data_IF_925047722952
#
_entry.id   IF_925047722952
#
_cell.length_a   1.000
_cell.length_b   1.000
_cell.length_c   1.000
_cell.angle_alpha   90.00
_cell.angle_beta   90.00
_cell.angle_gamma   90.00
#
_symmetry.space_group_name_H-M   'P 1'
#
loop_
_entity.id
_entity.type
_entity.pdbx_description
1 polymer ?
#
# COMPACT_ATOMS: atom_id res chain seq x y z
N UNK A 1 -11.06 2.88 -17.19
CA UNK A 1 -10.26 2.78 -16.62
C UNK A 1 -8.77 2.36 -16.47
N UNK A 2 -7.82 3.30 -16.63
CA UNK A 2 -6.58 2.34 -17.01
C UNK A 2 -5.54 2.48 -15.42
N UNK A 3 -4.67 1.85 -15.46
CA UNK A 3 -4.12 1.95 -14.04
C UNK A 3 -2.33 1.61 -14.14
N UNK A 4 -1.35 2.02 -14.21
CA UNK A 4 -0.10 2.41 -14.44
C UNK A 4 0.53 2.46 -13.20
N UNK A 5 1.18 1.41 -12.62
CA UNK A 5 2.53 1.24 -11.63
C UNK A 5 3.39 0.96 -11.86
N UNK A 6 4.46 2.20 -11.87
CA UNK A 6 5.71 1.75 -11.83
C UNK A 6 6.55 2.49 -10.23
N UNK A 7 6.94 0.90 -9.92
CA UNK A 7 7.50 0.84 -8.39
C UNK A 7 8.71 1.27 -8.47
N UNK A 8 9.95 1.28 -9.73
CA UNK A 8 10.54 1.92 -10.13
C UNK A 8 10.69 3.39 -9.34
N UNK A 9 9.79 4.62 -9.47
CA UNK A 9 10.14 5.28 -9.29
C UNK A 9 8.62 5.89 -8.08
N UNK A 10 8.49 4.87 -7.85
CA UNK A 10 7.32 4.95 -6.79
C UNK A 10 6.26 5.72 -7.14
N UNK A 11 5.36 5.64 -8.53
CA UNK A 11 4.87 6.35 -9.11
C UNK A 11 3.32 5.32 -9.57
N UNK A 12 2.13 6.03 -9.42
CA UNK A 12 0.83 5.61 -9.94
C UNK A 12 0.21 6.71 -10.41
N UNK A 13 -0.34 6.00 -11.74
CA UNK A 13 -1.27 7.06 -12.39
C UNK A 13 -2.45 5.96 -12.89
N UNK A 14 -3.69 6.64 -12.58
CA UNK A 14 -4.64 6.29 -13.18
C UNK A 14 -6.13 7.26 -14.15
N UNK A 15 -6.04 6.54 -15.09
CA UNK A 15 -6.72 6.94 -16.04
C UNK A 15 -8.25 7.00 -16.06
N UNK A 16 -9.10 8.08 -15.85
CA UNK A 16 -10.41 7.60 -16.09
C UNK A 16 -11.09 7.62 -16.72
N UNK A 17 -10.96 8.83 -18.03
CA UNK A 17 -10.75 8.78 -18.97
C UNK A 17 -9.51 8.83 -20.12
N UNK A 18 -9.89 8.79 -21.93
CA UNK A 18 -8.73 8.93 -22.70
C UNK A 18 -9.11 10.18 -22.96
N UNK A 19 -9.14 11.22 -22.61
CA UNK A 19 -9.30 12.83 -23.24
C UNK A 19 -8.13 13.49 -22.93
N UNK A 20 -8.00 14.46 -23.52
CA UNK A 20 -6.93 15.41 -23.67
C UNK A 20 -6.77 16.13 -22.25
N UNK A 21 -5.65 16.29 -21.45
CA UNK A 21 -4.83 17.12 -20.49
C UNK A 21 -5.67 18.75 -21.39
N UNK A 22 -5.89 19.74 -20.30
CA UNK A 22 -5.92 20.74 -20.45
C UNK A 22 -5.75 21.36 -19.47
N UNK A 23 -5.30 21.28 -18.19
CA UNK A 23 -5.09 21.85 -16.76
C UNK A 23 -4.57 20.27 -16.03
N UNK A 24 -3.27 20.75 -15.06
CA UNK A 24 -2.86 19.75 -13.99
C UNK A 24 -3.36 20.73 -12.47
N UNK A 25 -3.31 20.39 -11.74
CA UNK A 25 -3.24 20.69 -10.33
C UNK A 25 -2.18 19.64 -9.41
N UNK A 26 -1.33 20.27 -8.83
CA UNK A 26 -0.57 19.29 -7.88
C UNK A 26 -0.70 19.52 -6.47
N UNK A 27 -0.74 18.66 -5.40
CA UNK A 27 -0.93 18.77 -4.29
C UNK A 27 -0.76 17.36 -3.20
N UNK A 28 0.33 17.74 -2.53
CA UNK A 28 0.47 16.88 -1.40
C UNK A 28 0.81 15.63 -2.43
N UNK A 29 1.61 15.65 -3.51
CA UNK A 29 2.05 14.51 -4.03
C UNK A 29 0.93 13.92 -4.97
N UNK A 30 0.04 14.18 -4.91
CA UNK A 30 -0.95 14.08 -6.55
C UNK A 30 -0.81 14.76 -7.20
N UNK A 31 -1.05 14.32 -8.44
CA UNK A 31 -1.38 15.49 -9.51
C UNK A 31 -3.30 15.12 -9.67
N UNK A 32 -3.82 16.18 -9.97
CA UNK A 32 -5.69 16.03 -10.30
C UNK A 32 -4.98 16.28 -12.15
N UNK A 33 -5.29 15.65 -13.34
CA UNK A 33 -5.48 16.07 -14.37
C UNK A 33 -7.23 16.41 -14.90
N UNK A 34 -7.14 17.31 -15.47
CA UNK A 34 -8.15 18.26 -15.83
C UNK A 34 -8.30 18.25 -17.28
N UNK A 35 -9.97 17.90 -17.96
CA UNK A 35 -10.46 18.18 -19.28
C UNK A 35 -10.18 20.08 -19.13
N UNK A 36 -10.89 20.72 -20.60
CA UNK A 36 -10.97 21.77 -20.69
C UNK A 36 -12.20 22.23 -20.01
N UNK A 37 -13.28 21.01 -19.61
CA UNK A 37 -14.69 21.83 -18.58
C UNK A 37 -14.47 21.58 -17.49
N UNK A 38 -13.15 21.40 -16.99
CA UNK A 38 -12.92 21.03 -16.04
C UNK A 38 -13.28 19.91 -15.08
N UNK A 39 -13.56 18.59 -15.79
CA UNK A 39 -13.89 17.40 -15.68
C UNK A 39 -12.21 16.61 -15.20
N UNK A 40 -12.36 16.11 -14.17
CA UNK A 40 -11.16 14.72 -13.74
C UNK A 40 -11.10 13.99 -14.69
N UNK A 41 -9.92 13.75 -15.73
CA UNK A 41 -9.87 12.55 -16.39
C UNK A 41 -8.87 11.15 -15.73
N UNK A 42 -7.36 12.29 -15.09
CA UNK A 42 -7.06 11.43 -14.49
C UNK A 42 -6.06 11.34 -13.12
N UNK A 43 -5.73 11.42 -12.60
CA UNK A 43 -4.92 11.04 -11.29
C UNK A 43 -3.30 10.63 -11.54
N UNK A 44 -2.56 11.07 -10.84
CA UNK A 44 -1.05 10.67 -10.77
C UNK A 44 -0.67 10.59 -9.58
N UNK A 45 0.03 9.97 -9.00
CA UNK A 45 0.63 9.78 -7.26
C UNK A 45 2.11 9.65 -7.26
N UNK A 46 2.61 10.97 -7.09
CA UNK A 46 4.23 10.63 -7.29
C UNK A 46 5.01 10.55 -6.16
N UNK A 47 4.67 10.49 -4.92
CA UNK A 47 5.27 9.36 -3.81
C UNK A 47 4.05 8.17 -2.59
N UNK A 48 3.91 7.00 -4.10
CA UNK A 48 2.71 6.48 -3.72
C UNK A 48 3.49 5.49 -2.80
N UNK A 49 3.95 4.98 -2.47
CA UNK A 49 4.69 4.81 -0.89
C UNK A 49 3.95 5.38 0.19
N UNK A 50 4.12 6.57 0.73
CA UNK A 50 3.65 7.66 1.27
C UNK A 50 2.17 7.44 1.21
N UNK A 51 1.12 6.94 0.25
CA UNK A 51 -0.39 7.42 0.20
C UNK A 51 -0.35 5.45 0.52
N UNK A 52 -0.03 4.38 0.22
CA UNK A 52 0.32 3.52 0.69
C UNK A 52 0.91 2.90 1.94
N UNK A 53 1.49 3.48 2.11
CA UNK A 53 2.09 3.43 3.53
C UNK A 53 0.59 3.34 5.03
N UNK A 54 -0.40 3.78 4.83
CA UNK A 54 -1.48 3.50 5.42
C UNK A 54 -1.66 1.94 5.87
N UNK A 55 -0.86 0.74 5.09
CA UNK A 55 -1.15 -0.17 6.28
C UNK A 55 0.23 -0.79 6.05
N UNK A 56 0.98 -0.03 6.86
CA UNK A 56 2.28 -0.59 7.23
C UNK A 56 1.92 -1.52 8.00
N UNK A 57 0.89 -2.08 9.10
CA UNK A 57 0.59 -3.05 9.39
C UNK A 57 -0.13 -4.32 8.51
N UNK A 58 0.23 -5.90 9.08
CA UNK A 58 0.11 -6.59 8.20
C UNK A 58 -1.25 -7.77 9.06
N UNK A 59 -2.25 -7.74 8.88
CA UNK A 59 -2.79 -9.02 9.32
C UNK A 59 -2.44 -10.45 9.59
N UNK A 60 -2.81 -11.09 10.71
CA UNK A 60 -2.17 -12.48 10.60
C UNK A 60 -1.43 -13.38 9.38
N UNK A 61 -3.08 -13.03 8.52
CA UNK A 61 -3.32 -14.15 7.32
C UNK A 61 -2.33 -13.36 5.99
N UNK A 62 -2.05 -12.08 6.08
CA UNK A 62 -1.32 -11.45 5.23
C UNK A 62 0.36 -11.70 5.60
N UNK A 63 0.83 -11.43 6.96
CA UNK A 63 2.06 -11.77 7.25
C UNK A 63 2.82 -13.60 7.20
N UNK A 64 1.65 -14.17 7.53
CA UNK A 64 2.22 -15.63 7.05
C UNK A 64 1.66 -15.98 5.49
N UNK A 65 1.59 -15.49 5.28
CA UNK A 65 1.36 -15.19 3.21
C UNK A 65 2.81 -15.03 2.85
N UNK A 66 3.16 -13.99 3.44
CA UNK A 66 4.35 -13.19 3.51
C UNK A 66 5.65 -14.02 3.64
N UNK A 67 5.86 -14.70 4.42
CA UNK A 67 6.50 -15.52 5.12
C UNK A 67 6.46 -16.83 4.39
N UNK A 68 5.91 -17.02 3.30
CA UNK A 68 5.49 -18.69 3.54
C UNK A 68 5.21 -19.67 4.04
N UNK A 69 4.35 -19.24 5.04
CA UNK A 69 4.02 -20.11 5.86
C UNK A 69 2.62 -20.30 6.36
N UNK A 70 2.31 -21.46 7.33
CA UNK A 70 0.91 -21.39 7.64
C UNK A 70 0.45 -20.50 8.67
N UNK A 71 -0.87 -20.39 9.13
CA UNK A 71 -1.09 -19.30 10.29
C UNK A 71 -0.92 -20.13 11.20
N UNK A 72 -0.81 -21.47 11.16
CA UNK A 72 -0.28 -21.84 12.67
C UNK A 72 0.94 -21.82 13.12
N UNK A 73 1.93 -21.98 12.11
CA UNK A 73 3.34 -21.59 12.21
C UNK A 73 3.74 -20.63 12.34
N UNK A 74 2.73 -19.19 12.18
CA UNK A 74 2.77 -17.92 12.49
C UNK A 74 2.48 -17.50 13.98
N UNK A 75 1.33 -18.12 14.41
CA UNK A 75 0.95 -18.05 15.96
C UNK A 75 1.77 -19.05 16.60
N UNK A 76 2.57 -20.07 16.15
CA UNK A 76 3.60 -20.73 16.90
C UNK A 76 4.92 -19.56 17.36
N UNK A 77 5.29 -19.16 16.03
CA UNK A 77 6.59 -18.37 16.25
C UNK A 77 5.87 -17.12 17.05
N UNK A 78 4.75 -16.41 17.20
CA UNK A 78 4.71 -15.89 18.11
C UNK A 78 4.74 -16.12 19.57
N UNK A 79 3.93 -16.97 19.81
CA UNK A 79 4.39 -17.78 21.04
C UNK A 79 5.88 -18.01 21.79
N UNK A 80 6.36 -18.12 20.65
CA UNK A 80 7.80 -18.49 21.13
C UNK A 80 8.16 -16.64 21.08
N UNK A 81 7.71 -16.18 21.26
CA UNK A 81 8.63 -14.45 20.79
C UNK A 81 9.33 -14.01 20.02
N UNK A 82 9.65 -15.04 18.71
CA UNK A 82 10.04 -14.52 17.42
C UNK A 82 9.76 -13.77 16.77
N UNK A 83 8.14 -12.64 17.20
CA UNK A 83 8.04 -12.29 15.91
C UNK A 83 6.96 -11.04 16.74
N UNK A 84 7.66 -9.42 16.65
CA UNK A 84 6.93 -8.30 17.43
C UNK A 84 5.57 -8.38 16.86
N UNK A 85 4.50 -8.28 17.59
CA UNK A 85 3.10 -8.26 17.03
C UNK A 85 2.18 -6.98 18.39
N UNK A 86 1.24 -6.42 17.71
CA UNK A 86 0.08 -5.61 18.32
C UNK A 86 -1.11 -6.36 18.52
N UNK A 87 -1.74 -5.59 19.60
CA UNK A 87 -3.19 -6.27 19.36
C UNK A 87 -4.12 -5.06 19.95
N UNK A 88 -4.49 -3.72 18.88
CA UNK A 88 -4.68 -3.14 19.21
C UNK A 88 -6.21 -3.08 19.56
N UNK A 89 -7.03 -3.66 19.05
CA UNK A 89 -8.41 -4.02 19.19
C UNK A 89 -8.66 -5.56 20.13
N UNK A 90 -7.37 -5.87 21.10
CA UNK A 90 -7.08 -6.57 22.10
C UNK A 90 -7.15 -8.41 21.55
N UNK A 91 -7.87 -8.26 20.38
CA UNK A 91 -7.90 -9.85 19.92
C UNK A 91 -7.24 -9.81 18.65
N UNK A 92 -7.34 -9.11 17.41
CA UNK A 92 -6.35 -9.67 16.11
C UNK A 92 -5.00 -9.23 16.33
N UNK A 93 -4.06 -9.63 15.84
CA UNK A 93 -2.44 -9.80 15.68
C UNK A 93 -2.74 -8.69 14.25
N UNK A 94 -1.86 -7.59 14.61
CA UNK A 94 -1.22 -6.85 14.15
C UNK A 94 0.19 -6.75 13.98
N UNK A 95 0.51 -6.71 12.59
CA UNK A 95 2.27 -6.62 12.54
C UNK A 95 2.55 -5.66 11.80
N UNK A 96 3.88 -4.98 12.01
CA UNK A 96 4.10 -4.27 11.06
C UNK A 96 5.24 -5.06 9.95
N UNK A 97 5.16 -4.10 9.05
CA UNK A 97 5.37 -5.38 7.48
C UNK A 97 6.83 -4.87 7.41
N UNK A 98 7.74 -3.61 7.87
CA UNK A 98 9.18 -3.91 8.35
C UNK A 98 9.73 -4.66 9.11
N UNK A 99 8.85 -5.22 10.27
CA UNK A 99 9.48 -6.28 10.95
C UNK A 99 9.10 -7.80 10.70
N UNK A 100 8.26 -7.95 9.45
CA UNK A 100 7.93 -9.30 9.04
C UNK A 100 9.06 -9.27 8.08
N UNK A 101 9.39 -8.52 7.22
CA UNK A 101 10.07 -8.58 6.02
C UNK A 101 11.29 -8.79 6.58
N UNK A 102 12.01 -8.28 7.55
CA UNK A 102 13.35 -8.20 8.04
C UNK A 102 13.46 -9.95 8.31
N UNK A 103 12.65 -11.05 8.65
CA UNK A 103 12.73 -12.08 9.00
C UNK A 103 12.43 -12.80 7.35
N UNK A 104 12.21 -12.12 6.19
CA UNK A 104 12.83 -12.58 4.66
C UNK A 104 13.96 -13.08 4.70
N UNK A 105 15.09 -11.79 4.79
CA UNK A 105 15.88 -11.74 4.72
C UNK A 105 17.09 -13.07 5.15
#
# INVERSE_FOLDING_TARGET
MKIVHRADIDYVSIDFRDEIEAKSTYENGIIVRLDKKGGVIGIDITDSSRFFSGESTLSLQDAARLLGISESTMRRRIRDKKIPFSKPNGKDYVFRKEDILKLVS
#
